data_IF_337202214139
#
_entry.id   IF_337202214139
#
_cell.length_a   1.000
_cell.length_b   1.000
_cell.length_c   1.000
_cell.angle_alpha   90.00
_cell.angle_beta   90.00
_cell.angle_gamma   90.00
#
_symmetry.space_group_name_H-M   'P 1'
#
loop_
_entity.id
_entity.type
_entity.pdbx_description
1 polymer ?
#
# COMPACT_ATOMS: atom_id res chain seq x y z
N UNK A 1 25.10 6.98 -23.77
CA UNK A 1 23.34 7.11 -23.23
C UNK A 1 23.54 7.24 -21.66
N UNK A 2 22.39 7.51 -21.09
CA UNK A 2 22.17 7.87 -19.70
C UNK A 2 20.42 6.74 -19.76
N UNK A 3 20.38 6.04 -19.06
CA UNK A 3 19.25 4.99 -18.15
C UNK A 3 18.99 5.35 -16.92
N UNK A 4 17.93 5.91 -16.57
CA UNK A 4 17.63 5.95 -15.32
C UNK A 4 17.06 4.38 -14.42
N UNK A 5 17.39 4.42 -13.31
CA UNK A 5 17.42 3.04 -12.34
C UNK A 5 15.88 3.60 -11.45
N UNK A 6 15.37 3.14 -11.09
CA UNK A 6 14.33 2.75 -9.86
C UNK A 6 14.95 2.41 -8.74
N UNK A 7 14.89 3.24 -7.76
CA UNK A 7 15.06 2.53 -6.56
C UNK A 7 15.22 3.94 -5.26
N UNK A 8 15.81 3.25 -4.17
CA UNK A 8 15.58 3.94 -2.80
C UNK A 8 14.59 5.06 -2.43
N UNK A 9 13.27 4.83 -2.92
CA UNK A 9 12.17 5.66 -2.76
C UNK A 9 11.32 4.60 -1.06
N UNK A 10 10.45 5.63 -0.64
CA UNK A 10 10.38 5.30 0.78
C UNK A 10 8.61 5.33 0.68
N UNK A 11 7.87 4.63 1.04
CA UNK A 11 6.64 4.27 1.00
C UNK A 11 6.13 4.28 2.77
N UNK A 12 5.71 5.73 2.47
CA UNK A 12 5.71 5.68 4.20
C UNK A 12 3.97 5.77 4.86
N UNK A 13 3.68 5.18 5.84
CA UNK A 13 2.40 6.06 6.28
C UNK A 13 0.84 5.96 4.95
N UNK A 14 1.10 4.91 3.86
CA UNK A 14 -0.09 5.26 3.19
C UNK A 14 -1.12 3.65 3.44
N UNK A 15 -2.11 3.57 2.28
CA UNK A 15 -3.17 2.42 2.36
C UNK A 15 -2.68 2.35 0.99
N UNK A 16 -2.28 0.69 0.76
CA UNK A 16 -2.63 0.75 -0.21
C UNK A 16 -3.36 -1.13 -0.36
N UNK A 17 -4.24 -1.13 -0.93
CA UNK A 17 -5.66 -1.98 -0.50
C UNK A 17 -5.69 -3.21 -1.71
N UNK A 18 -4.89 -3.12 -2.47
CA UNK A 18 -4.50 -4.00 -3.84
C UNK A 18 -6.02 -4.29 -4.02
N UNK A 19 -6.97 -3.39 -4.20
CA UNK A 19 -8.59 -3.23 -4.54
C UNK A 19 -8.35 -1.95 -5.65
N UNK A 20 -9.20 -2.23 -7.00
CA UNK A 20 -9.62 -1.32 -8.02
C UNK A 20 -11.29 -1.11 -7.30
N UNK A 21 -11.18 0.13 -7.54
CA UNK A 21 -12.57 0.69 -7.28
C UNK A 21 -13.81 0.36 -8.21
N UNK A 22 -14.99 0.22 -7.77
CA UNK A 22 -16.33 -0.48 -8.80
C UNK A 22 -16.80 1.37 -9.23
N UNK A 23 -17.80 1.37 -10.58
CA UNK A 23 -17.37 0.42 -11.49
C UNK A 23 -15.90 0.22 -12.36
N UNK A 24 -15.60 -0.84 -12.57
CA UNK A 24 -14.08 -1.08 -13.53
C UNK A 24 -14.44 -0.76 -14.95
N UNK A 25 -13.33 -0.16 -15.35
CA UNK A 25 -13.53 -0.14 -17.08
C UNK A 25 -14.53 -0.40 -17.67
N UNK A 26 -15.04 0.78 -18.62
CA UNK A 26 -15.67 1.33 -19.23
C UNK A 26 -16.50 -0.07 -19.98
N UNK A 27 -15.79 -0.66 -20.90
CA UNK A 27 -16.23 -1.53 -21.26
C UNK A 27 -16.69 -3.60 -20.74
N UNK A 28 -16.34 -4.10 -19.31
CA UNK A 28 -16.76 -5.00 -18.95
C UNK A 28 -17.09 -5.46 -17.54
N UNK A 29 -18.56 -4.83 -17.75
CA UNK A 29 -19.01 -4.68 -16.29
C UNK A 29 -18.97 -6.37 -15.24
N UNK A 30 -18.56 -7.27 -16.25
CA UNK A 30 -18.78 -8.97 -15.90
C UNK A 30 -17.52 -9.23 -14.99
N UNK A 31 -16.40 -9.11 -15.93
CA UNK A 31 -15.30 -9.29 -14.82
C UNK A 31 -14.63 -8.61 -13.95
N UNK A 32 -14.92 -9.14 -12.77
CA UNK A 32 -14.47 -8.52 -11.85
C UNK A 32 -12.89 -8.43 -11.56
N UNK A 33 -11.99 -7.30 -11.58
CA UNK A 33 -10.74 -7.37 -11.81
C UNK A 33 -10.00 -7.69 -10.30
N UNK A 34 -10.44 -8.89 -9.82
CA UNK A 34 -9.80 -9.14 -8.33
C UNK A 34 -8.62 -10.50 -8.57
N UNK A 35 -8.24 -10.88 -9.86
CA UNK A 35 -7.05 -11.44 -10.29
C UNK A 35 -5.59 -10.17 -9.45
N UNK A 36 -5.46 -10.54 -8.48
CA UNK A 36 -3.89 -10.42 -8.46
C UNK A 36 -3.08 -9.07 -8.64
N UNK A 37 -4.02 -8.20 -7.87
CA UNK A 37 -2.68 -6.96 -7.82
C UNK A 37 -1.73 -6.81 -6.85
N UNK A 38 -0.69 -7.44 -6.68
CA UNK A 38 0.34 -6.94 -5.74
C UNK A 38 0.31 -5.60 -5.14
N UNK A 39 0.34 -5.91 -3.78
CA UNK A 39 -0.04 -4.63 -2.58
C UNK A 39 1.07 -3.83 -2.78
N UNK A 40 2.34 -4.12 -2.79
CA UNK A 40 3.02 -3.79 -3.71
C UNK A 40 3.63 -4.40 -4.61
N UNK A 41 4.23 -3.87 -5.94
CA UNK A 41 5.04 -4.58 -7.06
C UNK A 41 6.43 -3.55 -7.12
N UNK A 42 8.02 -4.74 -6.79
CA UNK A 42 8.68 -4.11 -7.58
C UNK A 42 9.23 -5.25 -8.19
N UNK A 43 9.74 -4.55 -9.56
CA UNK A 43 10.36 -5.27 -10.88
C UNK A 43 11.65 -5.52 -10.55
N UNK A 44 12.02 -6.30 -11.37
CA UNK A 44 13.73 -6.85 -11.74
C UNK A 44 14.62 -5.42 -11.73
N UNK A 45 15.49 -5.33 -10.33
CA UNK A 45 16.39 -4.39 -10.67
C UNK A 45 16.03 -3.29 -10.18
N UNK A 46 14.72 -3.39 -9.61
CA UNK A 46 14.23 -2.68 -8.47
C UNK A 46 15.26 -2.32 -7.55
N UNK A 47 16.09 -1.45 -6.62
CA UNK A 47 17.44 -1.70 -5.38
C UNK A 47 16.74 -0.30 -4.32
N UNK A 48 16.79 -0.51 -3.27
CA UNK A 48 17.03 -0.48 -2.07
C UNK A 48 15.14 0.38 -1.60
N UNK A 49 14.56 -0.14 -2.12
CA UNK A 49 13.35 0.37 -1.94
C UNK A 49 12.67 0.32 0.04
N UNK A 50 12.09 1.11 0.33
CA UNK A 50 11.75 1.37 1.49
C UNK A 50 10.14 1.13 1.49
N UNK A 51 9.57 0.10 2.26
CA UNK A 51 8.38 0.07 2.76
C UNK A 51 7.76 -0.03 4.65
N UNK A 52 7.37 1.26 5.16
CA UNK A 52 7.50 1.72 6.32
C UNK A 52 6.03 2.15 6.85
N UNK A 53 5.67 1.69 7.99
CA UNK A 53 4.22 2.01 8.99
C UNK A 53 2.96 2.05 7.53
N UNK A 54 3.14 1.44 6.87
CA UNK A 54 1.59 1.07 5.63
C UNK A 54 0.97 -0.05 6.27
N UNK A 55 -0.38 0.51 6.00
CA UNK A 55 -1.44 -0.61 5.84
C UNK A 55 -1.89 -1.34 4.61
N UNK A 56 -1.87 -2.68 4.37
CA UNK A 56 -1.23 -2.99 3.15
C UNK A 56 -2.30 -4.42 2.93
N UNK A 57 -2.93 -4.43 2.17
CA UNK A 57 -4.51 -5.73 1.62
C UNK A 57 -5.38 -4.64 1.95
N UNK A 58 -6.39 -5.63 2.04
CA UNK A 58 -7.55 -5.68 2.53
C UNK A 58 -8.71 -6.81 2.78
N UNK A 59 -9.89 -6.56 3.58
CA UNK A 59 -10.61 -7.89 4.17
C UNK A 59 -11.63 -8.02 3.73
N UNK A 60 -12.25 -7.37 2.38
CA UNK A 60 -13.67 -7.12 2.52
C UNK A 60 -13.94 -8.83 1.21
N UNK A 61 -15.04 -9.35 1.78
CA UNK A 61 -15.44 -10.62 0.61
C UNK A 61 -15.86 -10.19 -0.81
N UNK A 62 -15.57 -10.99 -1.77
CA UNK A 62 -15.88 -11.07 -3.13
C UNK A 62 -14.67 -10.02 -3.91
N UNK A 63 -13.13 -9.78 -2.71
CA UNK A 63 -12.24 -9.20 -3.48
C UNK A 63 -11.31 -10.40 -3.09
N UNK A 64 -10.06 -10.48 -3.84
CA UNK A 64 -9.25 -11.64 -3.33
C UNK A 64 -9.09 -11.91 -2.08
N UNK A 65 -9.63 -12.55 -0.88
CA UNK A 65 -9.80 -12.73 0.51
C UNK A 65 -8.71 -13.16 0.67
N UNK A 66 -7.62 -12.25 1.68
CA UNK A 66 -6.15 -11.92 1.56
C UNK A 66 -5.68 -12.56 0.33
N UNK A 67 -4.41 -11.97 0.48
CA UNK A 67 -3.15 -12.03 -0.73
C UNK A 67 -3.21 -13.03 -0.27
N UNK A 68 -3.20 -14.34 -1.35
CA UNK A 68 -2.50 -15.70 -1.05
C UNK A 68 -1.38 -15.81 -0.25
N UNK A 69 -0.31 -14.94 -0.92
CA UNK A 69 0.94 -15.09 -0.22
C UNK A 69 1.73 -13.66 0.49
N UNK A 70 2.72 -13.78 0.81
CA UNK A 70 3.20 -12.25 1.59
C UNK A 70 4.59 -12.14 0.92
N UNK A 71 4.90 -12.60 -0.02
CA UNK A 71 6.06 -12.26 -1.00
C UNK A 71 5.61 -13.67 -2.47
N UNK A 72 5.62 -12.59 -3.04
CA UNK A 72 5.21 -13.63 -4.98
C UNK A 72 6.50 -12.78 -6.02
N UNK A 73 7.16 -13.77 -6.90
CA UNK A 73 7.81 -13.18 -7.81
C UNK A 73 6.82 -13.48 -9.08
N UNK A 74 5.72 -13.33 -9.08
CA UNK A 74 4.35 -13.53 -10.41
C UNK A 74 3.35 -12.77 -10.12
N UNK A 75 3.04 -11.87 -10.76
CA UNK A 75 1.54 -10.87 -10.58
C UNK A 75 0.65 -12.11 -10.79
N UNK A 76 0.63 -13.34 -11.27
CA UNK A 76 -0.80 -14.55 -10.93
C UNK A 76 -1.07 -14.66 -9.78
N UNK A 77 0.02 -14.66 -8.89
CA UNK A 77 -0.17 -14.77 -7.23
C UNK A 77 -0.69 -13.51 -6.47
N UNK A 78 -1.74 -13.32 -6.22
CA UNK A 78 -2.21 -12.28 -5.22
C UNK A 78 -1.21 -12.34 -4.03
N UNK A 79 -0.01 -11.57 -4.37
CA UNK A 79 0.69 -11.08 -2.69
C UNK A 79 0.91 -9.70 -2.25
N UNK A 80 1.15 -9.76 -0.61
CA UNK A 80 1.31 -8.45 -0.28
C UNK A 80 2.61 -7.74 -1.29
N UNK A 81 3.44 -8.53 -1.54
CA UNK A 81 4.59 -7.95 -2.15
C UNK A 81 4.85 -9.04 -3.08
N UNK A 82 4.58 -8.14 -4.57
CA UNK A 82 5.38 -8.55 -5.76
C UNK A 82 6.59 -8.51 -6.38
N UNK A 83 8.02 -9.36 -6.28
CA UNK A 83 9.28 -8.95 -6.34
C UNK A 83 10.01 -9.57 -7.14
N UNK A 84 10.61 -8.59 -8.15
CA UNK A 84 11.94 -9.48 -8.93
C UNK A 84 11.41 -9.63 -10.40
N UNK A 85 9.71 -9.18 -10.68
CA UNK A 85 9.24 -9.67 -11.89
C UNK A 85 10.07 -9.30 -12.77
N UNK A 86 10.39 -10.29 -14.02
CA UNK A 86 11.06 -10.11 -15.05
C UNK A 86 12.72 -9.94 -14.84
N UNK A 87 12.78 -10.00 -13.33
CA UNK A 87 14.38 -10.45 -13.10
C UNK A 87 14.31 -11.46 -12.39
N UNK A 88 15.14 -11.78 -11.52
CA UNK A 88 15.68 -12.76 -10.61
C UNK A 88 14.52 -13.66 -9.91
N UNK A 89 13.65 -13.13 -9.74
CA UNK A 89 12.40 -13.15 -9.08
C UNK A 89 12.84 -12.49 -7.33
N UNK A 90 12.38 -13.73 -6.77
CA UNK A 90 12.75 -13.43 -4.84
C UNK A 90 14.18 -13.45 -4.54
N UNK A 91 15.44 -14.19 -5.52
CA UNK A 91 16.57 -13.74 -5.13
C UNK A 91 17.10 -12.51 -6.20
N UNK A 92 16.03 -11.64 -6.83
CA UNK A 92 16.69 -9.97 -7.48
C UNK A 92 16.62 -9.09 -6.39
N UNK A 93 17.26 -8.02 -6.54
CA UNK A 93 17.83 -6.70 -5.58
C UNK A 93 16.54 -6.36 -4.96
N UNK A 94 15.64 -6.10 -6.04
CA UNK A 94 14.05 -5.80 -5.74
C UNK A 94 13.59 -6.57 -4.63
N UNK A 95 14.37 -8.32 -4.03
CA UNK A 95 13.34 -8.92 -2.99
C UNK A 95 14.35 -8.33 -2.02
N UNK A 96 15.77 -8.85 -1.95
CA UNK A 96 17.61 -8.84 -1.39
C UNK A 96 17.08 -7.19 -0.87
N UNK A 97 16.94 -6.38 -1.20
CA UNK A 97 17.75 -5.02 -0.90
C UNK A 97 16.13 -3.93 0.13
N UNK A 98 15.02 -4.80 -0.47
CA UNK A 98 13.96 -4.52 0.45
C UNK A 98 14.01 -4.06 1.75
N UNK A 99 13.96 -2.78 2.12
CA UNK A 99 13.64 -2.36 3.40
C UNK A 99 12.08 -2.53 3.86
N UNK A 100 11.57 -2.99 5.26
CA UNK A 100 10.14 -3.02 5.19
C UNK A 100 9.91 -3.47 6.44
N UNK A 101 9.54 -2.40 7.38
CA UNK A 101 8.32 -2.69 8.85
C UNK A 101 8.03 -2.15 9.35
N UNK A 102 7.16 -2.38 10.15
CA UNK A 102 6.15 -1.58 11.10
C UNK A 102 4.92 -1.41 9.97
N UNK A 103 4.98 -2.64 9.13
CA UNK A 103 3.35 -2.35 8.09
C UNK A 103 2.61 -3.53 8.78
N UNK A 104 1.61 -3.24 8.91
CA UNK A 104 0.00 -4.09 8.75
C UNK A 104 0.05 -4.90 7.77
N UNK A 105 -0.09 -5.94 7.48
CA UNK A 105 -0.60 -6.69 6.44
C UNK A 105 -2.21 -7.53 6.42
N UNK A 106 -3.05 -7.42 5.64
CA UNK A 106 -3.85 -8.67 5.94
C UNK A 106 -3.57 -10.09 5.38
N UNK A 107 -2.93 -10.22 5.16
CA UNK A 107 -2.06 -12.10 5.29
C UNK A 107 -1.41 -12.40 6.49
N UNK A 108 -1.09 -11.84 7.53
CA UNK A 108 -0.39 -12.03 8.87
C UNK A 108 -1.22 -11.67 9.48
N UNK A 109 -2.16 -10.60 9.28
CA UNK A 109 -3.38 -10.07 10.16
C UNK A 109 -2.44 -9.48 11.72
N UNK A 110 -1.85 -8.77 11.27
CA UNK A 110 -0.44 -8.32 12.65
C UNK A 110 0.38 -7.29 11.68
N UNK A 111 1.09 -6.73 12.75
CA UNK A 111 1.92 -5.43 11.93
C UNK A 111 3.53 -6.29 12.18
N UNK A 112 3.74 -6.19 11.29
CA UNK A 112 5.42 -7.00 10.67
C UNK A 112 6.38 -6.26 10.73
N UNK A 113 7.31 -6.70 11.62
CA UNK A 113 8.54 -5.63 11.99
C UNK A 113 9.86 -6.71 11.23
N UNK A 114 10.68 -5.83 10.81
CA UNK A 114 12.04 -6.48 10.60
C UNK A 114 12.78 -6.40 11.91
N UNK A 115 14.05 -7.88 12.43
CA UNK A 115 14.32 -7.77 13.42
C UNK A 115 15.17 -6.74 13.44
N UNK A 116 15.20 -6.51 14.41
CA UNK A 116 15.64 -5.33 15.05
C UNK A 116 15.18 -4.10 14.96
N UNK A 117 14.05 -3.77 14.23
CA UNK A 117 13.61 -2.59 14.03
C UNK A 117 12.31 -1.75 14.85
N UNK A 118 11.58 -2.84 15.62
CA UNK A 118 10.92 -2.25 16.31
C UNK A 118 10.82 -1.05 16.99
N UNK A 119 10.33 -0.12 16.55
CA UNK A 119 10.13 1.18 16.47
C UNK A 119 9.30 2.03 16.81
N UNK A 120 8.73 3.32 17.41
CA UNK A 120 7.81 4.02 17.12
C UNK A 120 7.74 4.71 16.13
N UNK A 121 6.54 4.37 15.39
CA UNK A 121 6.70 5.28 13.88
C UNK A 121 6.04 6.41 14.08
N UNK A 122 6.67 7.53 13.72
CA UNK A 122 6.68 9.00 13.58
C UNK A 122 5.41 9.76 12.56
N UNK A 123 4.88 10.47 13.07
CA UNK A 123 3.44 10.94 12.20
C UNK A 123 3.62 11.55 10.88
N UNK A 124 5.30 11.96 10.55
CA UNK A 124 5.56 12.18 9.56
C UNK A 124 7.14 11.90 9.54
N UNK A 125 7.68 11.59 8.23
CA UNK A 125 8.91 11.49 7.56
C UNK A 125 9.64 12.95 6.87
N UNK A 126 8.77 14.19 7.03
CA UNK A 126 8.90 15.28 6.79
C UNK A 126 8.34 16.54 8.03
N UNK A 127 7.52 16.42 8.44
CA UNK A 127 7.23 17.38 9.43
C UNK A 127 6.83 16.80 10.91
N UNK A 128 7.24 17.39 11.77
CA UNK A 128 7.72 17.40 13.24
C UNK A 128 6.33 17.13 14.08
N UNK A 129 5.64 18.18 13.66
CA UNK A 129 3.73 18.35 14.06
C UNK A 129 2.77 18.49 12.67
N UNK A 130 1.64 18.08 13.40
CA UNK A 130 1.06 18.36 12.47
C UNK A 130 0.63 19.81 11.65
N UNK A 131 0.95 19.72 10.50
CA UNK A 131 0.56 20.56 9.38
C UNK A 131 -0.65 21.89 9.56
N UNK A 132 -0.60 23.68 10.13
CA UNK A 132 -1.55 24.34 10.33
C UNK A 132 -2.37 24.51 9.33
N UNK A 133 -2.78 23.92 8.40
CA UNK A 133 -3.68 23.67 7.07
C UNK A 133 -4.33 22.48 6.86
N UNK A 134 -3.68 21.65 7.33
CA UNK A 134 -4.52 20.05 8.53
C UNK A 134 -6.13 20.13 9.00
N UNK A 135 -7.12 20.02 8.30
CA UNK A 135 -8.58 20.21 9.19
C UNK A 135 -8.23 19.63 10.23
N UNK A 136 -8.83 20.40 11.36
CA UNK A 136 -8.78 20.47 12.78
C UNK A 136 -9.80 19.19 13.17
N UNK A 137 -9.68 18.82 13.58
CA UNK A 137 -10.70 17.49 14.27
C UNK A 137 -10.20 16.12 13.53
N UNK A 138 -9.58 16.57 12.58
CA UNK A 138 -9.07 15.35 11.49
C UNK A 138 -7.90 14.61 12.20
N UNK A 139 -7.50 13.08 12.09
CA UNK A 139 -6.59 12.43 11.97
C UNK A 139 -5.22 12.75 11.92
N UNK A 140 -4.11 12.58 12.28
CA UNK A 140 -2.71 13.44 11.58
C UNK A 140 -1.76 12.22 12.13
N UNK A 141 -1.37 11.20 11.78
CA UNK A 141 -1.91 10.82 10.13
C UNK A 141 -2.93 10.08 10.17
N UNK A 142 -4.01 10.37 8.68
CA UNK A 142 -4.93 9.71 8.56
C UNK A 142 -4.76 8.33 8.26
N UNK A 143 -3.79 7.79 8.11
CA UNK A 143 -3.34 5.81 8.15
C UNK A 143 -2.22 5.44 8.98
N UNK A 144 -2.24 4.64 9.69
CA UNK A 144 -1.11 3.97 9.57
C UNK A 144 -1.63 2.72 11.07
N UNK A 145 -0.77 1.64 10.72
CA UNK A 145 -0.51 0.37 11.55
C UNK A 145 -1.01 0.66 12.94
N UNK A 146 -0.26 1.64 13.85
CA UNK A 146 -0.31 2.32 14.78
C UNK A 146 -1.93 3.09 15.68
N UNK A 147 -2.70 3.37 14.36
CA UNK A 147 -4.33 3.87 14.53
C UNK A 147 -5.18 3.22 15.09
N UNK A 148 -6.14 3.50 15.31
CA UNK A 148 -7.89 3.29 15.70
C UNK A 148 -8.56 4.52 15.11
N UNK A 149 -9.57 4.29 13.94
CA UNK A 149 -9.09 2.92 12.66
C UNK A 149 -7.53 3.27 12.50
N UNK A 150 -7.20 2.00 11.88
CA UNK A 150 -5.77 1.95 11.05
C UNK A 150 -5.76 2.55 10.35
N UNK A 151 -6.93 2.68 9.36
CA UNK A 151 -7.09 3.22 8.16
C UNK A 151 -8.44 4.11 8.31
N UNK A 152 -8.12 5.53 8.72
CA UNK A 152 -9.09 7.14 8.21
C UNK A 152 -9.28 7.40 6.74
N UNK A 153 -10.26 8.61 7.66
CA UNK A 153 -10.24 9.33 5.89
C UNK A 153 -9.93 10.37 5.80
N UNK A 154 -9.04 9.80 4.55
CA UNK A 154 -8.26 11.16 4.01
C UNK A 154 -9.22 12.62 3.99
N UNK A 155 -8.67 13.94 4.50
CA UNK A 155 -9.27 14.79 4.45
C UNK A 155 -9.80 15.18 2.95
N UNK A 156 -9.20 15.42 2.25
CA UNK A 156 -9.28 15.48 1.24
C UNK A 156 -10.44 14.80 0.28
N UNK A 157 -10.43 13.24 0.51
CA UNK A 157 -11.96 12.66 0.43
C UNK A 157 -12.72 13.01 0.98
N UNK A 158 -13.01 13.27 2.38
CA UNK A 158 -14.08 13.98 3.06
C UNK A 158 -14.37 15.21 2.36
N UNK A 159 -13.87 16.01 2.14
CA UNK A 159 -14.02 17.29 1.21
C UNK A 159 -14.70 17.05 -0.19
N UNK A 160 -13.93 15.76 -0.88
CA UNK A 160 -14.38 15.58 -1.99
C UNK A 160 -16.16 15.05 -2.28
N UNK A 161 -16.12 13.98 -1.18
CA UNK A 161 -17.70 13.77 -1.06
C UNK A 161 -19.03 14.53 -0.66
N UNK A 162 -18.61 15.66 0.31
CA UNK A 162 -19.54 16.34 0.53
C UNK A 162 -19.89 17.37 -0.33
N UNK A 163 -19.02 17.62 -1.88
CA UNK A 163 -18.95 18.34 -2.49
C UNK A 163 -20.00 17.60 -3.73
N UNK A 164 -19.58 16.06 -3.77
CA UNK A 164 -20.00 15.23 -5.02
C UNK A 164 -21.84 15.22 -4.82
N UNK A 165 -22.52 15.73 -5.23
CA UNK A 165 -23.84 15.50 -5.57
C UNK A 165 -24.12 14.91 -7.29
N UNK A 166 -24.57 13.74 -7.35
CA UNK A 166 -24.98 13.16 -8.25
C UNK A 166 -26.08 13.77 -8.92
N UNK A 167 -26.31 14.05 -10.36
CA UNK A 167 -27.71 14.33 -10.78
C UNK A 167 -28.50 13.00 -10.38
N UNK A 168 -29.61 13.36 -9.85
CA UNK A 168 -30.64 12.57 -9.47
C UNK A 168 -31.62 12.13 -10.55
N UNK A 169 -31.53 10.72 -10.85
CA UNK A 169 -32.54 9.94 -11.76
C UNK A 169 -34.17 10.52 -11.93
#
# INVERSE_FOLDING_TARGET
>A
ITHGNSGYLTFFRNYSSSQFASPIVWNDPATQQTAAVGTMVFDGGDIGMNVVGNVLGAATAGTSVATASYDSSSTDVAGIYVLGLGGAGLGDVAATSLFRTGNYDYFNKKVMWQSGTAVTLPSSLYLSSQPTWWPPGTPWPWVGPDLSPMVGTLPAKARSDSKYSPPTP
#
